data_IF_602198645356
#
_entry.id   IF_602198645356
#
_cell.length_a   1.000
_cell.length_b   1.000
_cell.length_c   1.000
_cell.angle_alpha   90.00
_cell.angle_beta   90.00
_cell.angle_gamma   90.00
#
_symmetry.space_group_name_H-M   'P 1'
#
loop_
_entity.id
_entity.type
_entity.pdbx_description
1 polymer ?
#
# COMPACT_ATOMS: atom_id res chain seq x y z
N UNK A 1 1.87 5.31 -21.29
CA UNK A 1 2.49 4.02 -20.04
C UNK A 1 1.99 4.55 -18.99
N UNK A 2 1.54 3.79 -18.18
CA UNK A 2 1.59 4.29 -16.87
C UNK A 2 2.72 4.91 -16.03
N UNK A 3 2.46 5.76 -15.33
CA UNK A 3 3.62 6.06 -14.84
C UNK A 3 4.09 5.82 -13.11
N UNK A 4 3.35 4.84 -12.98
CA UNK A 4 4.19 4.17 -11.78
C UNK A 4 2.69 3.16 -11.00
N UNK A 5 3.19 2.37 -9.99
CA UNK A 5 2.28 1.73 -9.08
C UNK A 5 2.27 2.58 -7.63
N UNK A 6 1.16 3.16 -7.05
CA UNK A 6 0.60 3.99 -5.54
C UNK A 6 -0.39 2.70 -4.66
N UNK A 7 0.45 2.48 -4.00
CA UNK A 7 -0.63 1.77 -3.19
C UNK A 7 -1.54 2.11 -2.42
N UNK A 8 -2.67 1.95 -1.91
CA UNK A 8 -3.51 2.72 -1.06
C UNK A 8 -3.91 2.56 -0.01
N UNK A 9 -2.81 1.54 0.90
CA UNK A 9 -2.96 1.67 2.48
C UNK A 9 -0.90 1.78 2.61
N UNK A 10 -0.77 2.57 1.45
CA UNK A 10 0.84 3.12 1.72
C UNK A 10 0.81 4.30 2.12
N UNK A 11 2.20 4.54 2.26
CA UNK A 11 2.63 5.92 3.01
C UNK A 11 2.06 6.90 1.61
N UNK A 12 2.38 8.56 2.23
CA UNK A 12 1.57 9.58 1.59
C UNK A 12 2.50 9.39 0.13
N UNK A 13 1.90 9.51 -0.95
CA UNK A 13 2.11 9.37 -2.64
C UNK A 13 2.88 10.46 -2.84
N UNK A 14 4.40 11.28 -3.39
CA UNK A 14 4.70 11.87 -3.88
C UNK A 14 4.58 11.90 -5.53
N UNK A 15 3.65 12.81 -5.66
CA UNK A 15 3.96 13.19 -7.95
C UNK A 15 4.52 14.62 -7.71
N UNK A 16 5.56 14.52 -8.64
CA UNK A 16 6.40 15.92 -9.27
C UNK A 16 5.74 16.11 -10.97
N UNK A 17 5.50 17.29 -10.64
CA UNK A 17 5.04 18.32 -12.03
C UNK A 17 6.20 18.83 -12.13
N UNK A 18 6.02 19.57 -13.59
CA UNK A 18 6.95 20.61 -14.28
C UNK A 18 5.79 21.36 -14.04
N UNK A 19 5.97 22.35 -13.33
CA UNK A 19 5.03 23.56 -13.66
C UNK A 19 5.73 25.07 -14.61
N UNK A 20 4.47 25.91 -15.59
CA UNK A 20 5.67 26.77 -16.08
C UNK A 20 5.93 27.77 -15.27
N UNK A 21 6.54 28.83 -15.51
CA UNK A 21 7.61 29.18 -14.56
C UNK A 21 6.31 30.66 -14.14
N UNK A 22 5.16 30.76 -14.76
CA UNK A 22 4.44 31.95 -15.03
C UNK A 22 3.41 31.50 -13.81
N UNK A 23 3.10 30.15 -13.75
CA UNK A 23 2.11 29.60 -12.57
C UNK A 23 2.89 29.83 -11.37
N UNK A 24 2.61 30.80 -10.49
CA UNK A 24 2.90 30.63 -8.77
C UNK A 24 1.04 30.13 -8.36
N UNK A 25 0.68 29.42 -8.70
CA UNK A 25 -1.07 29.24 -8.53
C UNK A 25 -1.32 29.02 -7.25
N UNK A 26 -2.41 29.29 -6.57
CA UNK A 26 -2.61 28.40 -4.99
C UNK A 26 -3.00 26.99 -5.60
N UNK A 27 -2.68 26.55 -5.19
CA UNK A 27 -3.26 24.53 -5.35
C UNK A 27 -4.73 24.96 -4.66
N UNK A 28 -5.26 24.25 -5.44
CA UNK A 28 -6.55 23.74 -4.37
C UNK A 28 -7.18 22.65 -4.85
N UNK A 29 -6.44 21.46 -5.64
CA UNK A 29 -7.14 20.07 -5.74
C UNK A 29 -6.24 19.43 -6.06
N UNK A 30 -6.09 18.29 -5.74
CA UNK A 30 -5.20 16.90 -6.83
C UNK A 30 -6.65 16.29 -6.95
N UNK A 31 -6.98 16.08 -7.91
CA UNK A 31 -8.23 14.92 -8.56
C UNK A 31 -7.78 14.19 -8.65
N UNK A 32 -8.42 12.45 -8.70
CA UNK A 32 -8.14 11.34 -9.44
C UNK A 32 -9.31 11.09 -9.75
N UNK A 33 -9.51 10.47 -11.44
CA UNK A 33 -10.21 9.62 -11.65
C UNK A 33 -10.19 8.06 -12.23
N UNK A 34 -11.05 7.34 -12.46
CA UNK A 34 -11.00 6.22 -12.60
C UNK A 34 -10.77 6.67 -14.38
N UNK A 35 -9.57 5.55 -14.91
CA UNK A 35 -9.04 5.98 -16.23
C UNK A 35 -8.44 6.90 -16.87
N UNK A 36 -8.60 7.29 -17.64
CA UNK A 36 -7.95 8.71 -18.27
C UNK A 36 -8.09 10.04 -18.29
N UNK A 37 -9.09 10.12 -17.39
CA UNK A 37 -9.87 11.17 -16.94
C UNK A 37 -10.92 11.87 -17.94
N UNK A 38 -11.16 11.21 -19.04
CA UNK A 38 -12.22 11.57 -20.25
C UNK A 38 -13.61 11.44 -19.96
N UNK A 39 -14.18 10.16 -18.93
CA UNK A 39 -14.87 9.29 -18.64
C UNK A 39 -14.74 8.89 -17.12
N UNK A 40 -15.73 8.41 -16.14
CA UNK A 40 -15.79 7.35 -14.88
C UNK A 40 -15.95 8.43 -13.70
N UNK A 41 -15.78 7.76 -12.70
CA UNK A 41 -15.81 8.02 -11.09
C UNK A 41 -14.71 9.07 -10.56
N UNK A 42 -14.89 10.20 -10.08
CA UNK A 42 -13.89 10.55 -9.27
C UNK A 42 -13.89 10.65 -8.01
N UNK A 43 -12.30 10.90 -7.32
CA UNK A 43 -12.34 10.75 -5.74
C UNK A 43 -11.40 12.24 -5.77
N UNK A 44 -12.10 12.94 -4.68
CA UNK A 44 -10.89 13.74 -4.20
C UNK A 44 -9.87 13.09 -3.23
N UNK A 45 -8.32 13.90 -3.81
CA UNK A 45 -7.44 13.44 -2.76
C UNK A 45 -7.05 14.57 -2.13
N UNK A 46 -5.98 14.83 -1.19
CA UNK A 46 -5.65 15.60 -0.15
C UNK A 46 -4.22 16.11 -0.60
N UNK A 47 -4.22 17.79 -0.86
CA UNK A 47 -2.57 17.76 -0.91
C UNK A 47 -2.19 18.28 0.75
N UNK A 48 -0.84 17.59 0.47
CA UNK A 48 -0.03 17.30 1.94
C UNK A 48 0.93 18.91 1.97
N UNK A 49 0.84 19.83 2.94
CA UNK A 49 2.05 20.67 3.18
C UNK A 49 1.48 22.06 2.05
N UNK A 50 0.74 21.98 1.22
CA UNK A 50 -0.15 22.77 0.26
C UNK A 50 -1.53 23.11 -0.01
N UNK A 51 -2.27 24.05 -0.38
CA UNK A 51 -3.90 24.29 -0.63
C UNK A 51 -4.03 25.47 -1.14
N UNK A 52 -5.42 26.04 -1.59
CA UNK A 52 -5.82 26.98 -1.77
C UNK A 52 -5.10 28.77 -0.91
N UNK A 53 -4.54 28.16 -0.04
CA UNK A 53 -4.18 29.51 0.61
C UNK A 53 -2.48 29.16 1.17
N UNK A 54 -2.02 28.13 0.18
CA UNK A 54 -0.77 28.18 0.63
C UNK A 54 0.38 28.22 -0.52
N UNK A 55 0.98 29.00 -1.34
CA UNK A 55 1.59 28.99 -2.38
C UNK A 55 2.46 27.89 -2.89
N UNK A 56 2.53 27.59 -4.23
CA UNK A 56 3.62 26.95 -4.75
C UNK A 56 5.30 26.91 -4.25
N UNK A 57 6.19 25.42 -4.04
CA UNK A 57 7.21 26.23 -4.23
C UNK A 57 7.39 27.25 -5.62
N UNK A 58 8.28 28.03 -5.36
CA UNK A 58 8.40 29.01 -6.77
C UNK A 58 9.50 28.11 -7.54
N UNK A 59 9.86 26.86 -7.72
CA UNK A 59 10.58 25.84 -8.30
C UNK A 59 9.53 25.52 -9.53
N UNK A 60 10.18 25.57 -11.01
CA UNK A 60 9.56 24.92 -12.03
C UNK A 60 8.95 23.51 -11.85
N UNK A 61 9.82 22.89 -10.65
CA UNK A 61 9.33 21.62 -10.32
C UNK A 61 8.75 21.54 -9.06
N UNK A 62 7.02 21.10 -8.89
CA UNK A 62 6.75 20.72 -7.90
C UNK A 62 6.44 19.67 -7.11
N UNK A 63 7.03 18.77 -6.70
CA UNK A 63 6.81 17.63 -5.84
C UNK A 63 5.36 17.73 -4.95
N UNK A 64 4.29 16.83 -5.51
CA UNK A 64 3.33 17.11 -4.99
C UNK A 64 3.15 16.28 -3.71
N UNK A 65 2.91 16.49 -2.08
CA UNK A 65 3.06 14.99 -1.63
C UNK A 65 1.11 14.82 -1.68
N UNK A 66 0.81 13.82 -1.45
CA UNK A 66 -1.11 13.88 -1.69
C UNK A 66 -1.41 12.16 -0.77
N UNK A 67 -2.39 12.22 -0.49
CA UNK A 67 -2.97 10.62 0.14
C UNK A 67 -4.00 10.24 -0.75
N UNK A 68 -4.51 9.18 -0.93
CA UNK A 68 -5.32 8.43 -1.36
C UNK A 68 -6.59 8.12 -0.56
N UNK A 69 -8.02 8.76 -0.99
CA UNK A 69 -9.15 8.54 -0.14
C UNK A 69 -9.70 7.06 0.02
N UNK A 70 -10.01 6.94 1.59
CA UNK A 70 -10.53 5.75 1.96
C UNK A 70 -11.76 5.27 0.71
N UNK A 71 -12.06 3.60 0.46
CA UNK A 71 -13.34 3.68 -0.44
C UNK A 71 -13.02 3.64 -1.76
N UNK A 72 -11.24 4.22 -2.33
CA UNK A 72 -11.19 4.10 -3.69
C UNK A 72 -10.69 2.31 -4.36
N UNK A 73 -11.57 2.33 -5.61
CA UNK A 73 -11.10 0.70 -5.39
C UNK A 73 -10.03 0.26 -6.30
N UNK A 74 -9.35 -0.82 -5.90
CA UNK A 74 -7.75 -1.06 -5.67
C UNK A 74 -7.66 -2.01 -7.67
N UNK A 75 -6.93 -2.15 -7.95
CA UNK A 75 -6.68 -3.02 -9.13
C UNK A 75 -7.33 -2.00 -10.59
N UNK A 76 -7.72 -0.87 -10.83
CA UNK A 76 -7.75 -0.05 -11.34
C UNK A 76 -6.89 0.74 -12.14
N UNK A 77 -7.13 1.19 -13.00
CA UNK A 77 -5.74 2.10 -13.52
C UNK A 77 -6.67 3.70 -13.47
N UNK A 78 -5.82 4.79 -12.65
CA UNK A 78 -6.41 5.93 -12.47
C UNK A 78 -5.24 7.08 -12.86
N UNK A 79 -6.14 8.53 -13.09
CA UNK A 79 -5.10 9.15 -13.95
C UNK A 79 -5.40 10.68 -12.70
N UNK A 80 -4.32 11.04 -12.87
CA UNK A 80 -4.50 12.41 -11.69
C UNK A 80 -3.74 13.94 -12.52
N UNK A 81 -4.94 14.32 -12.02
CA UNK A 81 -4.74 15.97 -12.32
C UNK A 81 -4.50 16.61 -10.99
N UNK A 82 -3.45 18.11 -11.60
CA UNK A 82 -3.39 19.36 -10.87
C UNK A 82 -4.79 20.54 -10.85
N UNK A 83 -4.84 21.03 -10.35
CA UNK A 83 -5.48 21.97 -10.65
C UNK A 83 -5.49 23.52 -9.81
N UNK A 84 -5.77 24.32 -10.26
CA UNK A 84 -5.51 25.52 -9.65
C UNK A 84 -7.04 26.14 -8.65
N UNK A 85 -7.02 26.70 -8.34
CA UNK A 85 -8.27 27.31 -7.15
C UNK A 85 -9.39 28.06 -8.23
N UNK A 86 -9.06 28.21 -9.69
CA UNK A 86 -10.18 28.57 -10.45
C UNK A 86 -10.03 26.95 -11.58
N UNK A 87 -10.37 26.03 -10.87
CA UNK A 87 -10.62 24.94 -11.50
C UNK A 87 -9.77 24.74 -12.70
N UNK A 88 -8.89 25.33 -12.82
CA UNK A 88 -8.12 24.71 -14.49
C UNK A 88 -6.95 23.73 -14.51
N UNK A 89 -7.04 23.07 -15.36
CA UNK A 89 -5.72 21.87 -15.36
C UNK A 89 -4.64 22.69 -15.71
N UNK A 90 -3.57 22.78 -14.27
CA UNK A 90 -2.50 22.94 -14.50
C UNK A 90 -1.28 22.04 -14.87
N UNK A 91 -1.60 20.70 -14.54
CA UNK A 91 -0.18 19.50 -15.22
C UNK A 91 -1.46 18.37 -14.99
N UNK A 92 -0.66 17.48 -15.25
CA UNK A 92 -1.43 15.89 -15.87
C UNK A 92 -1.99 15.93 -17.32
N UNK A 93 -2.82 14.55 -17.54
CA UNK A 93 -3.07 13.55 -16.40
C UNK A 93 -1.49 12.76 -16.33
N UNK A 94 -1.02 12.38 -15.00
CA UNK A 94 -0.58 11.35 -14.69
C UNK A 94 -1.30 9.94 -14.46
N UNK A 95 -0.91 9.17 -15.53
CA UNK A 95 -1.25 7.60 -15.39
C UNK A 95 -1.13 6.92 -14.02
N UNK A 96 -1.50 6.05 -12.99
CA UNK A 96 -0.72 4.96 -12.23
C UNK A 96 -1.62 4.04 -12.00
N UNK A 97 -1.47 2.68 -11.38
CA UNK A 97 -2.61 1.79 -11.20
C UNK A 97 -2.19 1.62 -9.88
N UNK A 98 -3.52 1.75 -8.80
CA UNK A 98 -4.25 1.68 -7.85
C UNK A 98 -3.73 0.05 -7.33
N UNK A 99 -2.71 -0.32 -6.20
CA UNK A 99 -2.81 -1.71 -5.72
C UNK A 99 -3.33 -1.42 -4.42
N UNK A 100 -3.43 -2.65 -3.73
CA UNK A 100 -4.13 -3.53 -2.59
C UNK A 100 -3.73 -4.55 -2.46
N UNK A 101 -3.22 -4.41 -1.16
CA UNK A 101 -2.65 -6.40 -0.90
C UNK A 101 -4.12 -6.27 0.42
N UNK A 102 -4.43 -7.64 0.67
CA UNK A 102 -4.78 -8.40 1.51
C UNK A 102 -4.28 -9.97 2.37
N UNK A 103 -4.43 -9.73 3.33
CA UNK A 103 -3.41 -10.61 4.30
C UNK A 103 -4.30 -10.68 5.34
N UNK A 104 -4.54 -12.56 5.55
CA UNK A 104 -5.16 -12.92 6.87
C UNK A 104 -4.28 -14.35 7.33
N UNK A 105 -4.70 -14.52 8.38
CA UNK A 105 -4.64 -16.23 8.32
C UNK A 105 -6.22 -17.13 8.02
N UNK A 106 -5.65 -18.10 7.24
CA UNK A 106 -6.70 -18.94 6.81
C UNK A 106 -7.14 -20.13 7.68
N UNK A 107 -5.73 -20.08 8.54
CA UNK A 107 -6.23 -21.44 9.51
C UNK A 107 -5.36 -21.68 10.53
N UNK A 108 -5.83 -21.92 11.93
CA UNK A 108 -4.45 -22.19 12.84
C UNK A 108 -4.87 -23.60 13.94
N UNK A 109 -3.95 -24.34 13.55
CA UNK A 109 -3.66 -24.96 14.43
C UNK A 109 -2.72 -25.37 15.52
N UNK A 110 -3.19 -25.81 16.72
CA UNK A 110 -1.96 -26.06 17.61
C UNK A 110 -1.68 -27.69 18.00
N UNK A 111 -0.23 -27.64 17.91
CA UNK A 111 0.88 -28.81 17.49
C UNK A 111 1.64 -28.89 18.67
N UNK A 112 1.22 -28.61 19.59
CA UNK A 112 1.91 -28.92 21.09
C UNK A 112 2.52 -28.39 21.60
N UNK A 113 2.88 -27.45 21.59
CA UNK A 113 4.21 -26.31 21.85
C UNK A 113 4.60 -25.31 20.84
N UNK A 114 3.78 -25.38 19.86
CA UNK A 114 3.65 -24.63 18.27
C UNK A 114 2.46 -24.22 17.97
N UNK A 115 2.07 -23.51 17.14
CA UNK A 115 1.19 -23.34 16.57
C UNK A 115 1.61 -23.40 15.53
N UNK A 116 0.44 -24.12 13.94
CA UNK A 116 0.99 -24.00 12.86
C UNK A 116 -0.41 -22.88 12.47
N UNK A 117 0.53 -21.73 11.40
CA UNK A 117 -0.63 -20.72 10.89
C UNK A 117 -0.65 -20.17 9.83
N UNK A 118 -1.61 -20.70 9.30
CA UNK A 118 -1.91 -20.73 7.30
C UNK A 118 -1.76 -19.49 7.07
N UNK A 119 -1.20 -18.74 6.08
CA UNK A 119 -0.99 -17.56 6.11
C UNK A 119 -1.13 -17.01 4.50
N UNK A 120 -2.19 -16.33 4.46
CA UNK A 120 -2.68 -16.59 3.30
C UNK A 120 -2.83 -15.43 2.75
N UNK A 121 -2.58 -14.54 1.19
CA UNK A 121 -2.20 -13.36 0.53
C UNK A 121 -2.74 -13.00 -0.95
N UNK A 122 -3.41 -11.92 -0.90
CA UNK A 122 -4.07 -11.53 -2.26
C UNK A 122 -3.25 -10.06 -2.71
N UNK A 123 -2.83 -9.63 -3.73
CA UNK A 123 -2.70 -8.72 -4.28
C UNK A 123 -3.67 -8.24 -5.57
N UNK A 124 -4.60 -7.03 -5.39
CA UNK A 124 -5.61 -6.87 -6.04
C UNK A 124 -5.07 -6.15 -7.72
N UNK A 125 -4.17 -5.76 -7.47
CA UNK A 125 -3.32 -5.57 -8.83
C UNK A 125 -2.31 -6.49 -8.88
N UNK A 126 -2.28 -7.67 -9.86
CA UNK A 126 -1.27 -8.58 -9.51
C UNK A 126 0.22 -8.62 -10.48
N UNK A 127 0.13 -7.25 -11.06
CA UNK A 127 1.36 -6.50 -11.71
C UNK A 127 2.16 -5.41 -10.86
N UNK A 128 1.58 -5.18 -9.29
CA UNK A 128 2.10 -4.74 -8.67
C UNK A 128 2.81 -5.32 -7.68
N UNK A 129 2.58 -6.84 -8.05
CA UNK A 129 3.62 -7.96 -7.11
C UNK A 129 5.37 -7.85 -7.54
N UNK A 130 5.81 -7.88 -6.33
CA UNK A 130 7.44 -7.93 -6.95
C UNK A 130 8.26 -8.91 -5.95
N UNK A 131 9.19 -9.76 -6.56
CA UNK A 131 10.15 -10.84 -5.88
C UNK A 131 10.53 -10.52 -4.54
N UNK A 132 10.48 -9.53 -3.92
CA UNK A 132 10.98 -8.81 -2.74
C UNK A 132 9.85 -8.00 -2.29
N UNK A 133 8.28 -8.47 -2.00
CA UNK A 133 7.52 -8.74 -1.57
C UNK A 133 7.61 -9.22 -0.18
N UNK A 134 7.64 -8.75 1.23
CA UNK A 134 7.27 -9.56 2.28
C UNK A 134 6.41 -9.55 3.43
N UNK A 135 5.94 -10.54 3.57
CA UNK A 135 5.21 -11.21 4.92
C UNK A 135 6.01 -10.90 6.27
N UNK A 136 5.45 -10.00 7.37
CA UNK A 136 6.53 -10.43 8.79
C UNK A 136 5.45 -10.73 9.63
N UNK A 137 5.45 -11.32 10.50
CA UNK A 137 4.80 -11.57 11.54
C UNK A 137 5.61 -11.22 12.68
N UNK A 138 4.67 -10.38 13.30
CA UNK A 138 4.75 -10.14 14.90
C UNK A 138 4.21 -10.63 16.27
N UNK A 139 4.41 -10.93 17.40
CA UNK A 139 4.02 -11.49 18.40
C UNK A 139 3.48 -9.99 18.98
N UNK A 140 2.86 -10.29 20.45
CA UNK A 140 2.02 -9.13 20.98
C UNK A 140 2.74 -8.04 21.61
N UNK A 141 4.26 -8.20 22.04
CA UNK A 141 5.19 -7.35 22.17
C UNK A 141 5.78 -6.36 20.88
N UNK A 142 5.28 -6.69 19.66
CA UNK A 142 5.68 -6.01 18.51
C UNK A 142 6.47 -6.18 18.18
N UNK A 143 7.46 -7.51 18.56
CA UNK A 143 8.49 -8.20 17.75
C UNK A 143 8.35 -9.31 16.75
N UNK A 144 9.14 -9.17 16.11
CA UNK A 144 9.46 -9.74 14.82
C UNK A 144 10.09 -10.95 14.85
N UNK A 145 8.84 -11.87 15.12
CA UNK A 145 8.89 -13.30 15.66
C UNK A 145 9.16 -14.41 14.05
N UNK A 146 8.72 -14.17 12.83
CA UNK A 146 9.26 -14.78 11.14
C UNK A 146 9.12 -13.68 10.29
N UNK A 147 9.35 -14.00 9.27
CA UNK A 147 8.98 -13.39 8.10
C UNK A 147 9.37 -14.05 7.36
N UNK A 148 8.85 -13.94 5.83
CA UNK A 148 9.22 -14.65 4.66
C UNK A 148 9.11 -13.65 3.14
N UNK A 149 9.29 -13.83 2.21
CA UNK A 149 9.16 -13.04 0.57
C UNK A 149 8.10 -14.06 0.18
N UNK A 150 7.23 -13.38 -0.71
CA UNK A 150 5.67 -13.58 -1.07
C UNK A 150 6.14 -15.04 -2.24
N UNK A 151 6.97 -14.76 -2.68
CA UNK A 151 7.80 -15.39 -4.08
C UNK A 151 8.15 -16.60 -3.99
N UNK A 152 8.64 -16.37 -2.78
CA UNK A 152 9.29 -18.55 -2.61
C UNK A 152 8.03 -18.80 -1.30
N UNK A 153 7.68 -18.43 -0.70
CA UNK A 153 7.27 -18.66 0.68
C UNK A 153 7.49 -19.10 1.81
N UNK A 154 8.72 -19.74 2.12
CA UNK A 154 9.21 -20.75 2.96
C UNK A 154 11.31 -19.83 3.14
N UNK A 155 11.16 -19.23 3.03
CA UNK A 155 12.40 -18.33 3.05
C UNK A 155 13.13 -16.64 3.10
N UNK A 156 13.57 -16.27 3.65
CA UNK A 156 13.93 -15.30 3.80
C UNK A 156 14.99 -14.55 2.43
N UNK A 157 15.01 -15.31 1.52
CA UNK A 157 15.14 -14.99 0.15
C UNK A 157 14.38 -15.05 -0.78
N UNK A 158 14.52 -14.41 -1.75
CA UNK A 158 13.08 -13.75 -2.86
C UNK A 158 13.47 -15.08 -3.78
N UNK A 159 12.13 -15.50 -3.80
CA UNK A 159 11.95 -16.19 -5.67
C UNK A 159 12.45 -15.49 -6.77
N UNK A 160 12.58 -15.96 -7.53
CA UNK A 160 12.70 -15.40 -9.15
C UNK A 160 11.29 -14.58 -9.61
N UNK A 161 10.59 -15.17 -8.96
CA UNK A 161 8.78 -14.65 -9.60
C UNK A 161 8.35 -14.19 -8.50
N UNK A 162 7.43 -12.86 -8.95
CA UNK A 162 6.89 -12.08 -7.74
C UNK A 162 5.25 -13.19 -8.05
N UNK A 163 4.63 -12.83 -6.66
CA UNK A 163 3.70 -13.99 -6.80
C UNK A 163 2.72 -12.74 -5.82
N UNK A 164 1.38 -12.65 -6.91
CA UNK A 164 0.64 -11.77 -5.88
C UNK A 164 -0.67 -12.32 -5.45
N UNK A 165 -0.79 -13.25 -5.27
CA UNK A 165 -1.10 -14.30 -4.28
C UNK A 165 -0.94 -15.88 -3.95
N UNK A 166 -1.09 -16.22 -2.68
CA UNK A 166 -0.17 -17.65 -2.19
C UNK A 166 -0.84 -17.89 -0.71
N UNK A 167 -0.51 -19.10 -0.74
CA UNK A 167 -0.97 -19.73 1.19
C UNK A 167 0.75 -19.93 1.29
N UNK A 168 0.84 -20.12 2.45
CA UNK A 168 1.70 -20.67 3.40
C UNK A 168 1.98 -21.10 4.63
N UNK A 169 2.31 -22.12 5.31
CA UNK A 169 2.35 -22.43 6.74
C UNK A 169 3.68 -22.39 7.40
N UNK A 170 3.40 -21.60 8.20
CA UNK A 170 4.31 -20.90 8.98
C UNK A 170 4.35 -21.75 10.50
N UNK A 171 4.93 -22.22 11.19
CA UNK A 171 5.39 -22.90 12.40
C UNK A 171 6.29 -21.90 13.73
N UNK A 172 5.24 -21.86 14.28
CA UNK A 172 5.57 -20.30 15.73
C UNK A 172 5.69 -21.08 16.57
N UNK A 173 6.39 -21.15 17.83
CA UNK A 173 6.53 -21.70 19.04
C UNK A 173 6.03 -20.54 20.22
N UNK A 174 5.55 -20.67 20.95
CA UNK A 174 5.01 -19.73 22.05
C UNK A 174 5.95 -18.46 22.29
N UNK A 175 5.05 -17.52 21.65
CA UNK A 175 5.68 -15.82 22.18
C UNK A 175 5.37 -15.36 23.45
N UNK A 176 6.06 -16.21 24.51
CA UNK A 176 5.82 -15.79 25.97
C UNK A 176 4.43 -15.97 26.53
N UNK A 177 3.70 -15.74 27.96
CA UNK A 177 2.57 -15.69 28.40
C UNK A 177 1.63 -15.21 28.15
N UNK A 178 1.51 -14.17 27.07
CA UNK A 178 0.39 -13.34 26.91
C UNK A 178 0.76 -12.48 25.25
N UNK A 179 0.87 -13.60 24.28
CA UNK A 179 1.09 -13.25 23.03
C UNK A 179 0.64 -13.92 21.89
N UNK A 180 -0.59 -13.27 21.12
CA UNK A 180 -1.00 -13.70 19.91
C UNK A 180 0.23 -12.89 18.92
N UNK A 181 -0.52 -13.53 17.29
CA UNK A 181 -0.05 -13.06 16.59
C UNK A 181 -0.75 -12.11 15.44
N UNK A 182 -0.04 -11.05 14.88
CA UNK A 182 -0.52 -10.24 13.88
C UNK A 182 0.70 -10.50 12.25
N UNK A 183 -0.07 -10.61 11.24
CA UNK A 183 0.84 -10.62 10.33
C UNK A 183 0.78 -9.33 9.53
N UNK A 184 1.70 -8.47 8.95
CA UNK A 184 2.28 -7.74 7.58
C UNK A 184 2.63 -7.66 6.73
N UNK A 185 2.01 -7.14 5.66
CA UNK A 185 2.21 -7.37 4.20
C UNK A 185 3.39 -6.21 3.85
N UNK A 186 4.36 -5.92 3.39
CA UNK A 186 5.75 -5.11 3.10
C UNK A 186 5.95 -5.06 1.34
N UNK A 187 5.66 -4.16 0.33
CA UNK A 187 5.35 -3.94 -0.84
C UNK A 187 7.44 -3.77 -0.90
N UNK A 188 7.83 -4.51 -1.70
CA UNK A 188 9.42 -3.97 -2.21
C UNK A 188 9.93 -2.78 -1.99
N UNK A 189 10.98 -2.40 -1.35
CA UNK A 189 11.19 -0.93 -1.01
C UNK A 189 10.54 -0.03 0.17
N UNK A 190 9.67 -0.87 0.88
CA UNK A 190 8.31 0.02 1.25
C UNK A 190 8.81 -0.70 3.01
N UNK A 191 9.02 0.57 4.01
CA UNK A 191 9.06 0.42 5.28
C UNK A 191 7.75 0.48 6.11
N UNK A 192 6.85 0.43 5.28
CA UNK A 192 5.05 0.64 5.65
C UNK A 192 4.83 -0.37 5.36
N UNK A 193 3.88 -1.51 6.16
CA UNK A 193 2.95 -2.16 5.72
C UNK A 193 1.82 -1.61 4.88
N UNK A 194 0.87 -2.51 3.98
CA UNK A 194 -0.03 -1.95 3.24
C UNK A 194 -1.10 -2.90 3.50
N UNK A 195 -0.88 -4.05 4.26
CA UNK A 195 -2.22 -4.53 4.79
C UNK A 195 -1.64 -5.83 5.89
N UNK A 196 -2.34 -5.36 6.69
CA UNK A 196 -1.87 -5.85 8.30
C UNK A 196 -3.14 -6.78 8.19
N UNK A 197 -2.69 -7.95 8.64
CA UNK A 197 -4.13 -9.16 9.03
C UNK A 197 -5.45 -8.54 10.51
N UNK A 198 -6.29 -8.50 10.19
CA UNK A 198 -7.37 -7.83 10.65
C UNK A 198 -7.52 -9.02 12.07
N UNK A 199 -7.37 -10.02 11.98
CA UNK A 199 -7.22 -10.91 13.12
C UNK A 199 -6.62 -11.42 14.21
N UNK A 200 -6.28 -11.01 15.18
CA UNK A 200 -5.63 -11.17 16.42
C UNK A 200 -5.48 -12.51 16.31
N UNK A 201 -4.29 -13.82 16.81
CA UNK A 201 -4.42 -14.75 16.67
C UNK A 201 -4.09 -14.70 18.20
N UNK A 202 -5.32 -15.00 19.21
CA UNK A 202 -4.56 -15.09 20.58
C UNK A 202 -4.41 -16.45 20.91
N UNK A 203 -3.41 -17.07 21.45
CA UNK A 203 -2.73 -18.20 22.10
C UNK A 203 -4.18 -18.84 22.51
N UNK A 204 -4.48 -18.18 23.77
CA UNK A 204 -5.64 -18.51 25.02
C UNK A 204 -6.80 -18.70 24.47
N UNK A 205 -7.05 -18.82 23.07
CA UNK A 205 -7.96 -19.45 22.40
C UNK A 205 -7.83 -21.51 22.33
N UNK A 206 -6.65 -21.44 22.47
CA UNK A 206 -6.30 -22.90 22.53
C UNK A 206 -6.18 -24.03 23.47
N UNK A 207 -5.95 -23.19 24.47
CA UNK A 207 -5.83 -23.71 26.11
C UNK A 207 -6.67 -23.49 26.99
#
# INVERSE_FOLDING_TARGET
>A
SHGGIVWASGAPFEMCYTLPAASNPSFKALVMYQGDSTAGAYYETSLIGFGPNKAAPAAAQACVTGDISMGVPPGKDYSIILEDKDWNVLAGPSLFKLAEAELWFDSVKDEGGSLALEVAWEVRAPEAAQPHDAIVIFNGGGEVVHWFYTACGCTSDPGEEAKASGRTTVHLSLAGAWSGYRARFYPSGHDTPVAIDWEWIDWSWFH
#
